data_IF_433483906290
#
_entry.id   IF_433483906290
#
_cell.length_a   1.000
_cell.length_b   1.000
_cell.length_c   1.000
_cell.angle_alpha   90.00
_cell.angle_beta   90.00
_cell.angle_gamma   90.00
#
_symmetry.space_group_name_H-M   'P 1'
#
loop_
_entity.id
_entity.type
_entity.pdbx_description
1 polymer ?
#
# COMPACT_ATOMS: atom_id res chain seq x y z
N UNK A 1 19.25 21.73 -2.29
CA UNK A 1 18.11 21.20 -3.51
C UNK A 1 17.66 20.14 -3.92
N UNK A 2 17.55 18.99 -2.54
CA UNK A 2 16.68 17.66 -2.90
C UNK A 2 15.46 18.02 -2.25
N UNK A 3 15.22 18.79 -0.66
CA UNK A 3 14.09 18.31 -0.54
C UNK A 3 13.26 18.60 -0.73
N UNK A 4 13.12 19.90 -1.90
CA UNK A 4 12.12 21.10 -2.85
C UNK A 4 11.29 19.82 -3.31
N UNK A 5 11.95 18.85 -4.04
CA UNK A 5 11.21 17.54 -4.89
C UNK A 5 10.41 16.64 -4.19
N UNK A 6 11.10 16.10 -3.63
CA UNK A 6 10.60 15.42 -2.58
C UNK A 6 8.85 15.95 -1.74
N UNK A 7 9.41 17.38 -1.20
CA UNK A 7 7.61 17.95 -0.83
C UNK A 7 6.41 17.76 -1.95
N UNK A 8 7.09 17.91 -3.55
CA UNK A 8 5.51 18.02 -4.31
C UNK A 8 5.18 16.82 -4.68
N UNK A 9 6.22 15.41 -4.38
CA UNK A 9 5.49 14.15 -4.77
C UNK A 9 5.10 13.89 -3.31
N UNK A 10 4.66 14.07 -1.95
CA UNK A 10 4.18 13.49 -1.06
C UNK A 10 2.70 13.26 -0.91
N UNK A 11 2.67 12.41 -0.55
CA UNK A 11 0.85 11.98 -0.18
C UNK A 11 0.73 11.19 0.92
N UNK A 12 -0.62 11.53 1.09
CA UNK A 12 -0.92 10.65 2.53
C UNK A 12 -1.61 9.52 2.23
N UNK A 13 -1.33 8.65 3.10
CA UNK A 13 -1.61 7.21 3.52
C UNK A 13 -2.32 7.06 4.42
N UNK A 14 -3.67 6.21 4.60
CA UNK A 14 -4.50 5.99 5.47
C UNK A 14 -4.10 4.48 6.17
N UNK A 15 -3.51 4.70 7.09
CA UNK A 15 -3.20 3.08 7.57
C UNK A 15 -4.73 2.47 8.08
N UNK A 16 -4.55 0.70 7.94
CA UNK A 16 -5.69 0.17 8.21
C UNK A 16 -5.02 -0.49 8.75
N UNK A 17 -3.98 -1.43 8.79
CA UNK A 17 -3.37 -2.57 9.19
C UNK A 17 -2.07 -2.59 9.66
N UNK A 18 -1.68 -2.27 11.01
CA UNK A 18 -0.46 -2.06 11.42
C UNK A 18 0.62 -3.18 11.20
N UNK A 19 1.76 -3.14 10.95
CA UNK A 19 2.52 -3.83 10.74
C UNK A 19 2.24 -5.35 11.91
N UNK A 20 2.42 -6.46 11.63
CA UNK A 20 2.47 -7.37 12.54
C UNK A 20 1.44 -7.89 12.85
N UNK A 21 -0.02 -7.27 12.23
CA UNK A 21 -0.96 -7.68 12.24
C UNK A 21 -1.47 -8.86 11.56
N UNK A 22 -2.54 -9.64 12.66
CA UNK A 22 -3.37 -10.76 11.71
C UNK A 22 -4.80 -10.41 11.23
N UNK A 23 -5.12 -9.06 12.01
CA UNK A 23 -6.50 -8.63 11.76
C UNK A 23 -6.16 -7.77 10.61
N UNK A 24 -6.78 -8.46 9.36
CA UNK A 24 -7.51 -7.50 8.30
C UNK A 24 -8.75 -6.41 8.65
N UNK A 25 -8.21 -5.33 9.08
CA UNK A 25 -8.77 -4.48 9.10
C UNK A 25 -9.30 -3.55 7.70
N UNK A 26 -10.27 -2.65 7.21
CA UNK A 26 -10.33 -1.75 6.65
C UNK A 26 -11.36 -0.38 7.18
N UNK A 27 -11.03 0.42 5.76
CA UNK A 27 -12.28 1.36 6.35
C UNK A 27 -13.57 1.68 5.40
N UNK A 28 -14.83 1.26 6.20
CA UNK A 28 -15.95 1.74 5.65
C UNK A 28 -16.11 3.18 5.54
N UNK A 29 -15.79 3.04 4.36
CA UNK A 29 -16.38 4.20 3.58
C UNK A 29 -17.76 5.24 3.74
N UNK A 30 -18.78 4.38 4.27
CA UNK A 30 -20.23 4.71 4.05
C UNK A 30 -20.23 5.48 5.64
N UNK A 31 -19.60 4.41 6.68
CA UNK A 31 -19.85 5.08 7.96
C UNK A 31 -18.40 5.92 8.31
N UNK A 32 -17.18 5.99 7.70
CA UNK A 32 -15.78 6.93 7.62
C UNK A 32 -15.44 6.25 9.37
N UNK A 33 -15.35 4.82 9.70
CA UNK A 33 -14.91 3.88 10.63
C UNK A 33 -13.95 2.77 10.08
N UNK A 34 -13.04 2.59 10.91
CA UNK A 34 -11.98 1.03 10.62
C UNK A 34 -12.71 0.14 11.34
N UNK A 35 -13.47 -0.83 10.47
CA UNK A 35 -13.96 -1.80 10.98
C UNK A 35 -13.13 -2.98 10.26
N UNK A 36 -13.21 -4.36 11.25
CA UNK A 36 -12.74 -5.37 11.10
C UNK A 36 -13.08 -6.36 10.34
N UNK A 37 -12.43 -6.83 8.89
CA UNK A 37 -12.95 -7.47 8.24
C UNK A 37 -12.83 -9.19 8.81
N UNK A 38 -12.02 -9.30 8.78
CA UNK A 38 -11.73 -10.84 8.98
C UNK A 38 -10.43 -10.76 9.95
N UNK A 39 -9.78 -12.17 10.60
CA UNK A 39 -8.53 -12.42 10.60
C UNK A 39 -8.00 -13.03 9.69
N UNK A 40 -6.46 -12.74 9.27
CA UNK A 40 -6.08 -13.70 8.36
C UNK A 40 -6.00 -15.28 8.26
N UNK A 41 -6.72 -16.17 7.57
CA UNK A 41 -6.57 -17.42 7.28
C UNK A 41 -5.64 -17.78 7.51
N UNK A 42 -4.73 -17.97 7.44
CA UNK A 42 -3.08 -18.19 7.04
C UNK A 42 -2.24 -17.72 8.91
N UNK A 43 -1.34 -18.18 8.77
CA UNK A 43 -0.42 -17.82 10.29
C UNK A 43 0.71 -16.27 10.17
N UNK A 44 0.27 -15.79 8.79
CA UNK A 44 0.71 -14.74 7.94
C UNK A 44 0.52 -13.26 9.13
N UNK A 45 1.61 -12.66 9.12
CA UNK A 45 1.33 -10.87 9.34
C UNK A 45 1.65 -9.77 7.92
N UNK A 46 1.12 -8.97 8.38
CA UNK A 46 1.56 -7.92 7.71
C UNK A 46 3.01 -7.30 8.07
N UNK A 47 3.66 -7.38 6.75
CA UNK A 47 5.32 -7.16 6.87
C UNK A 47 5.42 -5.75 7.50
N UNK A 48 5.01 -4.35 7.01
CA UNK A 48 4.85 -3.44 7.21
C UNK A 48 3.49 -2.86 7.66
N UNK A 49 3.34 -1.34 8.23
CA UNK A 49 1.89 -0.75 7.94
C UNK A 49 1.25 -1.12 6.36
N UNK A 50 -0.12 -1.13 6.32
CA UNK A 50 -0.64 -1.33 5.56
C UNK A 50 -2.43 -0.71 5.06
N UNK A 51 -2.55 0.33 4.22
CA UNK A 51 -3.54 0.91 3.77
C UNK A 51 -4.04 1.27 2.44
N UNK A 52 -4.27 3.01 2.40
CA UNK A 52 -4.59 3.23 0.79
C UNK A 52 -4.40 4.67 0.83
N UNK A 53 -3.96 4.96 -0.46
CA UNK A 53 -3.66 6.35 -0.68
C UNK A 53 -4.76 6.42 -0.46
N UNK A 54 -4.93 8.28 0.05
CA UNK A 54 -5.88 9.23 -0.07
C UNK A 54 -6.40 10.13 -1.45
N UNK A 55 -7.73 9.87 -1.74
CA UNK A 55 -7.49 10.64 -2.89
C UNK A 55 -7.77 9.78 -4.26
N UNK A 56 -7.58 8.78 -4.52
CA UNK A 56 -7.18 7.61 -5.73
C UNK A 56 -8.09 6.72 -5.75
N UNK A 57 -8.37 6.42 -6.79
CA UNK A 57 -9.38 5.13 -7.06
C UNK A 57 -8.06 3.96 -7.76
N UNK A 58 -8.07 2.72 -7.65
CA UNK A 58 -7.54 1.59 -8.16
C UNK A 58 -8.20 1.27 -9.68
N UNK A 59 -7.50 0.36 -10.04
CA UNK A 59 -8.40 -0.54 -11.00
C UNK A 59 -9.38 -1.54 -11.20
N UNK A 60 -9.81 -1.29 -9.67
CA UNK A 60 -10.61 -2.69 -9.14
C UNK A 60 -12.09 -2.17 -8.31
N UNK A 61 -11.80 -0.79 -8.18
CA UNK A 61 -12.79 0.12 -7.44
C UNK A 61 -12.70 0.78 -6.18
N UNK A 62 -11.10 0.46 -5.71
CA UNK A 62 -11.36 0.36 -4.30
C UNK A 62 -10.04 1.57 -4.50
N UNK A 63 -9.47 2.48 -3.18
CA UNK A 63 -9.07 3.49 -3.33
C UNK A 63 -7.29 2.24 -3.39
N UNK A 64 -6.80 3.27 -4.01
CA UNK A 64 -5.06 2.42 -4.74
C UNK A 64 -4.05 2.27 -3.21
N UNK A 65 -3.63 0.69 -2.97
CA UNK A 65 -3.17 0.10 -2.32
C UNK A 65 -1.91 0.75 -1.80
N UNK A 66 -1.61 0.67 -0.31
CA UNK A 66 -0.18 1.11 0.09
C UNK A 66 0.51 0.34 1.39
N UNK A 67 1.98 0.07 1.17
CA UNK A 67 2.30 -0.60 2.27
C UNK A 67 3.70 0.51 2.86
N UNK A 68 3.43 1.13 4.09
CA UNK A 68 4.58 1.96 4.48
C UNK A 68 5.64 1.71 5.58
N UNK A 69 6.76 1.29 4.81
CA UNK A 69 7.82 1.35 6.40
C UNK A 69 8.64 2.00 6.64
N UNK A 70 7.79 2.27 7.90
CA UNK A 70 7.92 3.17 9.14
C UNK A 70 8.67 2.62 10.52
N UNK A 71 9.15 1.53 10.51
CA UNK A 71 9.92 0.95 11.49
C UNK A 71 9.60 0.04 12.51
N UNK A 72 8.13 0.94 13.11
CA UNK A 72 7.33 0.23 14.32
C UNK A 72 5.91 0.19 13.88
N UNK A 73 5.20 -0.17 14.43
CA UNK A 73 3.68 -0.27 13.91
C UNK A 73 3.08 0.83 14.49
N UNK A 74 2.36 1.58 13.55
CA UNK A 74 1.39 2.77 14.10
C UNK A 74 0.32 2.12 14.72
N UNK A 75 -1.20 2.80 13.86
CA UNK A 75 -2.16 1.72 14.73
C UNK A 75 -3.53 2.49 13.35
N UNK A 76 -5.04 2.16 13.23
CA UNK A 76 -5.67 1.74 12.57
C UNK A 76 -6.08 3.35 12.72
N UNK A 77 -6.23 4.27 11.46
CA UNK A 77 -6.40 5.14 11.39
C UNK A 77 -5.68 6.22 11.59
N UNK A 78 -3.90 6.04 11.41
CA UNK A 78 -3.23 6.77 11.47
C UNK A 78 -2.95 7.42 9.85
N UNK A 79 -2.63 8.40 10.12
CA UNK A 79 -2.61 9.53 8.64
C UNK A 79 -1.18 8.95 8.65
N UNK A 80 -0.56 8.99 7.77
CA UNK A 80 1.00 8.99 7.11
C UNK A 80 1.29 9.78 5.80
N UNK A 81 2.30 11.46 5.76
CA UNK A 81 2.71 11.84 4.83
C UNK A 81 4.18 10.74 3.94
N UNK A 82 3.53 10.42 3.05
CA UNK A 82 4.36 9.29 2.43
C UNK A 82 5.31 9.47 1.08
N UNK A 83 6.32 9.03 0.76
CA UNK A 83 6.36 9.23 -0.47
C UNK A 83 6.68 7.94 -1.09
N UNK A 84 6.24 7.72 -2.38
CA UNK A 84 6.43 6.31 -3.43
C UNK A 84 7.91 5.83 -3.43
N UNK A 85 8.42 4.63 -3.10
CA UNK A 85 9.74 4.21 -3.68
C UNK A 85 9.79 2.82 -4.50
N UNK A 86 8.69 2.47 -4.50
CA UNK A 86 8.12 1.59 -5.44
C UNK A 86 7.06 0.98 -5.86
N UNK A 87 6.19 -0.24 -6.39
CA UNK A 87 5.44 -0.73 -6.71
C UNK A 87 5.59 -2.62 -6.39
N UNK A 88 4.55 -2.89 -5.81
CA UNK A 88 4.09 -4.05 -5.96
C UNK A 88 3.13 -4.53 -7.17
N UNK A 89 3.25 -5.59 -8.17
CA UNK A 89 2.16 -5.48 -8.60
C UNK A 89 1.99 -7.13 -8.69
N UNK A 90 0.82 -7.39 -8.42
CA UNK A 90 0.29 -8.64 -8.84
C UNK A 90 -0.98 -8.30 -9.01
N UNK A 91 -1.81 -10.03 -9.77
CA UNK A 91 -2.98 -10.14 -9.81
C UNK A 91 -3.58 -10.85 -8.81
N UNK A 92 -5.32 -10.86 -8.75
CA UNK A 92 -5.88 -12.27 -7.65
C UNK A 92 -7.03 -12.24 -8.62
N UNK A 93 -7.96 -13.05 -8.16
CA UNK A 93 -8.90 -13.58 -8.51
C UNK A 93 -9.81 -12.35 -9.18
N UNK A 94 -10.04 -10.94 -9.02
CA UNK A 94 -10.79 -10.21 -9.34
C UNK A 94 -9.98 -9.09 -10.41
N UNK A 95 -8.90 -9.57 -10.85
CA UNK A 95 -7.63 -8.51 -11.67
C UNK A 95 -6.42 -8.10 -10.95
N UNK A 96 -6.36 -7.24 -11.91
CA UNK A 96 -4.95 -6.58 -11.43
C UNK A 96 -5.31 -5.80 -9.90
N UNK A 97 -3.99 -6.21 -8.93
CA UNK A 97 -3.99 -5.58 -7.58
C UNK A 97 -2.60 -5.10 -7.54
N UNK A 98 -2.45 -3.39 -7.63
CA UNK A 98 -1.01 -2.93 -7.16
C UNK A 98 -1.02 -2.15 -6.02
N UNK A 99 0.41 -2.64 -5.59
CA UNK A 99 0.52 -2.00 -3.92
C UNK A 99 1.37 -0.76 -3.95
N UNK A 100 1.45 0.52 -3.53
CA UNK A 100 2.30 0.98 -3.98
C UNK A 100 3.15 0.77 -2.45
N UNK A 101 4.75 0.46 -2.74
CA UNK A 101 5.56 0.79 -1.31
C UNK A 101 6.07 2.07 -1.26
N UNK A 102 6.09 2.40 -0.08
CA UNK A 102 6.39 3.91 0.69
C UNK A 102 7.10 4.10 1.86
N UNK A 103 7.64 4.78 1.93
CA UNK A 103 8.41 5.48 2.89
C UNK A 103 7.79 6.67 3.62
N UNK A 104 7.79 7.18 4.92
CA UNK A 104 7.62 9.14 5.80
C UNK A 104 8.56 9.80 4.53
N UNK A 105 7.90 10.39 4.29
CA UNK A 105 8.08 11.56 3.36
C UNK A 105 9.42 12.73 3.96
N UNK A 106 9.52 12.73 5.07
CA UNK A 106 10.34 13.76 5.92
C UNK A 106 10.93 13.16 7.29
N UNK A 107 11.10 11.49 7.25
CA UNK A 107 12.04 11.25 7.96
C UNK A 107 13.60 10.91 7.64
N UNK A 108 14.31 11.66 8.04
CA UNK A 108 15.75 11.29 7.86
C UNK A 108 16.47 10.29 7.43
N UNK A 109 16.27 8.83 8.98
CA UNK A 109 16.70 7.67 8.09
C UNK A 109 16.15 7.12 7.09
N UNK A 110 15.35 7.75 6.21
CA UNK A 110 14.85 6.73 4.98
C UNK A 110 15.72 8.15 3.78
N UNK A 111 16.06 9.15 4.05
CA UNK A 111 16.92 9.59 3.05
C UNK A 111 17.76 9.17 1.51
N UNK A 112 18.08 8.06 1.85
CA UNK A 112 18.48 7.07 1.30
C UNK A 112 18.09 6.27 0.35
N UNK A 113 16.79 5.87 0.85
CA UNK A 113 15.90 4.91 -0.09
C UNK A 113 14.81 5.41 -0.71
N UNK A 114 15.13 5.53 -2.23
CA UNK A 114 14.85 6.45 -3.11
C UNK A 114 13.98 5.46 -4.22
N UNK A 115 14.73 4.52 -4.35
CA UNK A 115 13.86 3.42 -5.44
C UNK A 115 13.72 2.10 -4.84
N UNK A 116 13.29 1.00 -5.39
CA UNK A 116 13.17 -0.21 -4.57
C UNK A 116 14.18 -0.83 -4.96
N UNK A 117 15.10 -0.82 -5.48
CA UNK A 117 16.60 -1.48 -5.38
C UNK A 117 17.24 -1.18 -4.27
N UNK A 118 16.73 0.13 -3.58
CA UNK A 118 17.41 0.84 -2.03
C UNK A 118 16.65 -0.32 -0.60
N UNK A 119 15.96 -1.13 -0.96
CA UNK A 119 15.75 -1.99 -0.21
C UNK A 119 16.40 -3.27 0.12
N UNK A 120 16.58 -3.46 1.21
CA UNK A 120 17.34 -5.18 1.38
C UNK A 120 16.67 -6.21 0.40
N UNK A 121 17.23 -6.73 -0.43
CA UNK A 121 16.70 -7.88 -1.12
C UNK A 121 15.93 -9.24 -0.20
N UNK A 122 16.07 -9.37 1.07
CA UNK A 122 15.26 -10.16 2.35
C UNK A 122 13.93 -9.26 2.29
N UNK A 123 13.92 -8.34 2.32
CA UNK A 123 12.68 -7.20 2.54
C UNK A 123 12.04 -7.06 1.97
N UNK A 124 12.43 -7.24 0.65
CA UNK A 124 11.69 -7.49 -0.20
C UNK A 124 11.32 -8.99 -0.90
N UNK A 125 11.78 -9.80 -0.52
CA UNK A 125 11.63 -11.08 -0.62
C UNK A 125 10.29 -11.96 0.70
N UNK A 126 10.32 -11.27 2.03
CA UNK A 126 9.72 -11.03 2.63
C UNK A 126 8.38 -10.41 2.66
N UNK A 127 8.30 -9.18 1.91
CA UNK A 127 6.76 -8.62 1.31
C UNK A 127 6.00 -9.37 0.32
N UNK A 128 6.76 -9.87 -1.10
CA UNK A 128 6.57 -10.75 -2.03
C UNK A 128 5.74 -12.31 -1.30
N UNK A 129 7.08 -12.92 -0.58
CA UNK A 129 5.78 -13.98 0.12
C UNK A 129 4.86 -13.96 1.02
N UNK A 130 4.64 -12.24 1.41
CA UNK A 130 3.23 -12.60 2.02
C UNK A 130 2.35 -12.30 1.12
N UNK A 131 2.37 -11.48 0.41
CA UNK A 131 1.20 -11.29 -0.76
C UNK A 131 0.81 -12.70 -1.79
N UNK A 132 1.92 -13.32 -1.75
CA UNK A 132 1.63 -14.20 -2.74
C UNK A 132 1.08 -15.44 -1.82
N UNK A 133 1.22 -15.41 -0.38
CA UNK A 133 0.61 -16.75 0.09
C UNK A 133 -0.80 -16.49 1.14
N UNK A 134 -0.70 -15.12 1.73
CA UNK A 134 -1.19 -14.80 2.79
C UNK A 134 -3.44 -15.21 2.55
N UNK A 135 -3.50 -15.20 1.36
CA UNK A 135 -4.64 -16.07 1.20
C UNK A 135 -4.77 -17.33 0.59
N UNK A 136 -4.10 -17.93 1.04
CA UNK A 136 -3.82 -19.57 0.45
C UNK A 136 -5.14 -20.50 1.24
N UNK A 137 -5.26 -20.10 2.47
CA UNK A 137 -6.39 -20.82 3.26
C UNK A 137 -7.60 -20.21 3.00
N UNK A 138 -7.90 -19.11 2.06
CA UNK A 138 -8.83 -18.09 1.86
C UNK A 138 -9.66 -19.04 1.23
N UNK A 139 -11.65 -19.83 0.94
CA UNK A 139 -11.92 -20.01 -0.12
C UNK A 139 -12.16 -19.35 -1.27
N UNK A 140 -11.59 -19.96 -2.38
CA UNK A 140 -12.35 -18.76 -3.56
C UNK A 140 -10.89 -18.09 -4.31
N UNK A 141 -10.00 -18.08 -2.90
CA UNK A 141 -9.24 -16.96 -3.23
C UNK A 141 -7.41 -17.66 -4.20
N UNK A 142 -7.04 -16.86 -5.12
CA UNK A 142 -5.90 -16.92 -5.81
C UNK A 142 -5.02 -16.01 -6.07
N UNK A 143 -3.31 -15.95 -6.18
CA UNK A 143 -2.74 -15.00 -6.48
C UNK A 143 -2.01 -15.18 -7.36
N UNK A 144 -2.13 -14.72 -8.95
CA UNK A 144 -1.09 -14.99 -10.44
C UNK A 144 -0.40 -14.31 -10.57
N UNK A 145 1.07 -14.43 -10.72
CA UNK A 145 2.26 -14.33 -10.66
C UNK A 145 2.15 -12.75 -10.12
N UNK A 146 3.83 -12.24 -9.88
CA UNK A 146 4.21 -10.90 -8.74
C UNK A 146 5.66 -10.26 -9.20
N UNK A 147 5.54 -8.71 -9.42
CA UNK A 147 7.15 -9.17 -9.55
C UNK A 147 7.19 -7.00 -8.98
N UNK A 148 8.70 -6.94 -8.57
CA UNK A 148 8.20 -5.16 -8.30
C UNK A 148 8.84 -4.53 -9.67
N UNK A 149 8.29 -2.78 -9.50
CA UNK A 149 8.21 -2.02 -10.54
C UNK A 149 8.81 -0.44 -9.30
N UNK A 150 9.64 0.12 -10.19
CA UNK A 150 10.26 0.84 -9.54
C UNK A 150 9.60 2.27 -9.49
N UNK A 151 10.19 3.10 -8.48
CA UNK A 151 9.41 4.51 -8.11
C UNK A 151 8.97 4.98 -9.24
N UNK A 152 9.37 5.06 -10.62
CA UNK A 152 8.52 6.10 -11.65
C UNK A 152 7.29 5.43 -12.29
N UNK A 153 7.53 4.27 -12.03
CA UNK A 153 5.93 3.37 -12.64
C UNK A 153 5.00 3.92 -11.16
N UNK A 154 5.41 3.46 -9.62
CA UNK A 154 4.80 3.91 -8.87
C UNK A 154 3.80 5.00 -8.83
N UNK A 155 4.50 6.62 -9.26
CA UNK A 155 3.96 7.74 -9.11
C UNK A 155 3.35 7.56 -10.64
N UNK A 156 3.39 6.89 -12.14
CA UNK A 156 2.65 7.15 -12.85
C UNK A 156 1.01 6.55 -12.32
N UNK A 157 1.12 5.33 -11.49
CA UNK A 157 -0.13 4.77 -11.30
C UNK A 157 -1.05 5.23 -10.36
N UNK A 158 0.00 6.42 -9.35
CA UNK A 158 -0.69 6.98 -8.34
C UNK A 158 -1.71 8.22 -9.28
N UNK A 159 -0.97 9.03 -10.11
CA UNK A 159 -1.34 9.45 -11.09
C UNK A 159 -2.54 9.54 -12.25
N UNK A 160 -2.44 7.96 -12.37
CA UNK A 160 -3.81 7.38 -13.13
C UNK A 160 -5.19 7.42 -12.11
N UNK A 161 -4.38 6.69 -10.86
CA UNK A 161 -5.53 6.44 -10.09
C UNK A 161 -6.24 7.68 -9.26
N UNK A 162 -5.34 8.77 -9.55
CA UNK A 162 -6.08 10.35 -9.20
C UNK A 162 -6.74 10.84 -10.02
N UNK A 163 -6.63 10.85 -11.37
CA UNK A 163 -7.23 10.86 -12.19
C UNK A 163 -8.65 10.01 -12.78
N UNK A 164 -8.50 8.75 -12.14
CA UNK A 164 -9.84 7.83 -12.07
C UNK A 164 -10.60 8.50 -10.98
N UNK A 165 -10.10 8.72 -9.99
CA UNK A 165 -10.96 9.11 -8.67
C UNK A 165 -11.67 10.62 -8.85
N UNK A 166 -11.12 11.51 -9.56
CA UNK A 166 -11.67 12.71 -10.17
C UNK A 166 -12.57 12.83 -10.93
N UNK A 167 -12.96 11.54 -12.14
CA UNK A 167 -13.47 11.21 -13.44
C UNK A 167 -14.61 10.65 -12.42
N UNK A 168 -15.02 10.16 -11.12
CA UNK A 168 -15.89 10.14 -10.65
C UNK A 168 -16.93 11.10 -9.82
N UNK A 169 -18.29 11.55 -10.13
CA UNK A 169 -19.29 12.06 -9.86
C UNK A 169 -18.72 12.24 -8.27
N UNK A 170 -18.66 13.16 -7.14
CA UNK A 170 -18.41 13.42 -6.12
C UNK A 170 -20.22 12.71 -5.33
N UNK A 171 -20.17 11.52 -4.98
CA UNK A 171 -21.81 11.66 -4.03
C UNK A 171 -21.77 10.02 -4.61
N UNK A 172 -21.72 9.20 -3.39
CA UNK A 172 -22.90 8.45 -2.75
C UNK A 172 -23.07 8.38 -1.65
#
# INVERSE_FOLDING_TARGET
MGSSQARAEAFDVTVEIPQGSRNKYEMDHDIGRIRLDRMLFTSTQYPADYGYIEGTLGGDGDPLDALVLTGDATFPGCVVECRAIGMFVMSDEKGPDEKVLCVPAHDPRHDAVRDIEDIPEFDRLEITHFFEVYKDLEPGKSVDGSHWEGREKAYKEIGRARERASGQPKGR
#
